data_IF_690897272321
#
_entry.id   IF_690897272321
#
_cell.length_a   1.000
_cell.length_b   1.000
_cell.length_c   1.000
_cell.angle_alpha   90.00
_cell.angle_beta   90.00
_cell.angle_gamma   90.00
#
_symmetry.space_group_name_H-M   'P 1'
#
loop_
_entity.id
_entity.type
_entity.pdbx_description
1 polymer ?
#
# COMPACT_ATOMS: atom_id res chain seq x y z
N UNK A 1 6.37 5.53 -2.91
CA UNK A 1 4.88 5.36 -3.35
C UNK A 1 3.88 5.41 -2.16
N UNK A 2 2.85 6.06 -2.67
CA UNK A 2 1.63 6.73 -1.85
C UNK A 2 0.81 6.05 -1.50
N UNK A 3 -0.05 5.53 -0.66
CA UNK A 3 -1.09 4.47 0.14
C UNK A 3 -2.05 5.89 -0.19
N UNK A 4 -3.50 5.36 -0.30
CA UNK A 4 -4.62 5.95 -0.55
C UNK A 4 -5.58 5.40 0.18
N UNK A 5 -6.02 6.19 1.09
CA UNK A 5 -7.19 5.67 2.20
C UNK A 5 -7.95 6.23 1.66
N UNK A 6 -9.82 5.57 1.72
CA UNK A 6 -10.86 6.55 1.79
C UNK A 6 -11.63 6.90 3.31
N UNK A 7 -11.49 7.84 3.95
CA UNK A 7 -12.63 7.85 4.69
C UNK A 7 -13.63 8.17 5.05
N UNK A 8 -14.88 7.05 5.53
CA UNK A 8 -16.34 7.32 5.35
C UNK A 8 -16.47 8.38 6.35
N UNK A 9 -17.42 9.71 6.59
CA UNK A 9 -17.93 10.45 7.07
C UNK A 9 -19.29 9.32 8.07
N UNK A 10 -19.13 9.98 9.11
CA UNK A 10 -20.90 9.57 10.08
C UNK A 10 -21.44 11.04 9.55
N UNK A 11 -23.00 10.37 9.53
CA UNK A 11 -24.37 11.07 9.41
C UNK A 11 -23.76 12.03 10.20
N UNK A 12 -23.75 11.83 11.44
CA UNK A 12 -23.66 13.14 12.91
C UNK A 12 -23.09 12.61 13.69
N UNK A 13 -21.95 13.78 14.31
CA UNK A 13 -21.22 13.58 15.56
C UNK A 13 -21.37 12.87 16.61
N UNK A 14 -20.47 12.43 17.02
CA UNK A 14 -20.38 11.69 17.98
C UNK A 14 -20.02 12.46 19.32
N UNK A 15 -20.77 11.82 19.91
CA UNK A 15 -20.09 12.66 21.58
C UNK A 15 -19.26 12.01 22.12
N UNK A 16 -18.00 12.34 23.19
CA UNK A 16 -17.45 11.43 23.84
C UNK A 16 -17.86 10.54 24.79
N UNK A 17 -19.11 10.66 25.06
CA UNK A 17 -19.82 9.17 25.77
C UNK A 17 -20.17 8.29 24.79
N UNK A 18 -20.26 8.56 23.69
CA UNK A 18 -20.18 7.57 22.77
C UNK A 18 -21.74 7.34 22.27
N UNK A 19 -22.84 7.91 22.64
CA UNK A 19 -23.64 8.77 22.09
C UNK A 19 -23.79 9.79 20.42
N UNK A 20 -24.51 9.28 19.52
CA UNK A 20 -25.04 10.14 18.65
C UNK A 20 -25.70 11.79 18.96
N UNK A 21 -24.95 12.51 18.11
CA UNK A 21 -25.15 14.32 18.62
C UNK A 21 -26.00 14.49 17.28
N UNK A 22 -26.94 15.70 17.10
CA UNK A 22 -27.56 16.02 16.68
C UNK A 22 -27.38 16.95 15.31
N UNK A 23 -25.62 17.13 15.55
CA UNK A 23 -25.05 17.87 14.57
C UNK A 23 -24.50 17.13 13.69
N UNK A 24 -24.45 17.73 11.38
CA UNK A 24 -24.67 17.33 10.99
C UNK A 24 -22.77 16.82 11.14
N UNK A 25 -21.97 16.04 10.12
CA UNK A 25 -20.53 16.52 10.06
C UNK A 25 -20.52 16.53 8.67
N UNK A 26 -19.35 17.89 8.52
CA UNK A 26 -18.84 18.36 7.46
C UNK A 26 -17.56 18.10 7.07
N UNK A 27 -17.67 17.16 5.86
CA UNK A 27 -16.47 16.13 5.70
C UNK A 27 -14.96 17.09 5.63
N UNK A 28 -14.91 18.18 5.09
CA UNK A 28 -13.84 18.95 4.77
C UNK A 28 -12.90 19.95 5.68
N UNK A 29 -13.71 20.11 6.86
CA UNK A 29 -14.22 20.66 7.92
C UNK A 29 -13.37 19.85 9.41
N UNK A 30 -14.82 18.83 9.55
CA UNK A 30 -14.79 18.04 10.68
C UNK A 30 -13.80 17.06 10.73
N UNK A 31 -13.77 15.65 9.62
CA UNK A 31 -12.81 14.99 9.00
C UNK A 31 -11.77 15.17 9.26
N UNK A 32 -11.40 16.09 8.12
CA UNK A 32 -10.36 16.46 7.97
C UNK A 32 -9.24 17.00 9.18
N UNK A 33 -9.95 17.71 9.93
CA UNK A 33 -9.35 17.96 11.31
C UNK A 33 -9.00 16.89 11.86
N UNK A 34 -9.70 16.03 12.25
CA UNK A 34 -9.75 14.68 13.21
C UNK A 34 -8.89 13.88 12.40
N UNK A 35 -8.61 13.47 11.16
CA UNK A 35 -7.58 12.69 9.93
C UNK A 35 -6.47 13.55 10.56
N UNK A 36 -6.01 14.80 10.78
CA UNK A 36 -5.56 15.60 10.83
C UNK A 36 -4.64 15.36 11.69
N UNK A 37 -5.01 15.86 13.26
CA UNK A 37 -4.61 15.23 14.22
C UNK A 37 -4.33 14.14 14.86
N UNK A 38 -5.21 12.64 13.93
CA UNK A 38 -4.46 11.41 14.04
C UNK A 38 -3.27 11.27 13.26
N UNK A 39 -3.06 11.91 12.11
CA UNK A 39 -1.68 11.81 11.33
C UNK A 39 -0.62 12.23 11.55
N UNK A 40 -0.88 13.35 12.28
CA UNK A 40 0.03 14.52 12.43
C UNK A 40 0.08 14.45 13.91
N UNK A 41 -0.86 14.03 14.94
CA UNK A 41 -0.52 13.99 16.29
C UNK A 41 -0.69 15.42 16.68
N UNK A 42 -1.91 15.47 17.96
CA UNK A 42 -2.55 16.53 18.36
C UNK A 42 -1.86 17.47 19.26
N UNK A 43 -0.26 17.03 19.07
CA UNK A 43 0.62 18.70 19.19
C UNK A 43 1.52 18.81 17.87
N UNK A 44 1.11 18.55 16.67
CA UNK A 44 2.01 19.20 15.75
C UNK A 44 1.26 20.60 15.31
N UNK A 45 -0.28 20.46 15.19
CA UNK A 45 -0.81 21.58 15.36
C UNK A 45 -0.73 23.04 15.88
N UNK A 46 -0.01 22.97 17.32
CA UNK A 46 -0.12 24.01 18.13
C UNK A 46 1.38 24.67 17.87
N UNK A 47 2.54 24.28 17.07
CA UNK A 47 3.48 24.35 16.67
C UNK A 47 3.80 25.33 15.10
N UNK A 48 2.70 25.63 14.26
CA UNK A 48 2.70 26.22 13.19
C UNK A 48 3.11 28.03 13.40
N UNK A 49 4.43 28.14 14.12
CA UNK A 49 4.82 28.97 14.60
C UNK A 49 6.03 28.94 15.41
N UNK A 50 7.40 29.03 14.78
CA UNK A 50 8.67 28.58 15.40
C UNK A 50 8.82 26.84 15.11
N UNK A 51 10.05 26.92 14.44
CA UNK A 51 10.81 25.40 14.40
C UNK A 51 11.22 24.67 15.10
N UNK A 52 9.83 23.66 15.55
CA UNK A 52 10.57 22.59 16.44
C UNK A 52 10.09 21.18 15.92
N UNK A 53 11.18 20.65 15.14
CA UNK A 53 11.44 19.37 15.27
C UNK A 53 11.97 18.77 16.51
N UNK A 54 10.84 17.88 17.21
CA UNK A 54 11.38 17.16 17.73
C UNK A 54 10.35 16.75 18.53
N UNK A 55 9.63 15.20 18.94
CA UNK A 55 9.69 14.61 19.99
C UNK A 55 8.51 13.84 19.84
N UNK A 56 8.40 12.76 18.95
CA UNK A 56 8.36 11.83 19.23
C UNK A 56 9.45 10.68 18.17
N UNK A 57 10.54 10.50 18.64
CA UNK A 57 11.46 10.18 18.70
C UNK A 57 11.24 8.09 18.94
N UNK A 58 10.66 7.55 17.44
CA UNK A 58 10.57 6.04 16.95
C UNK A 58 8.51 6.10 16.30
N UNK A 59 7.80 7.13 16.34
CA UNK A 59 7.01 7.41 15.83
C UNK A 59 6.68 7.08 14.25
N UNK A 60 6.40 6.27 13.73
CA UNK A 60 6.31 6.25 12.03
C UNK A 60 5.06 6.87 11.30
N UNK A 61 4.89 8.14 12.09
CA UNK A 61 3.71 9.16 11.61
C UNK A 61 4.39 10.27 10.44
N UNK A 62 3.32 10.29 9.54
CA UNK A 62 3.62 11.36 8.31
C UNK A 62 4.27 12.89 8.41
N UNK A 63 4.67 13.42 8.09
CA UNK A 63 4.82 14.79 7.74
C UNK A 63 4.21 15.64 7.40
N UNK A 64 3.49 15.14 6.29
CA UNK A 64 2.46 15.88 5.58
C UNK A 64 1.51 14.80 4.85
N UNK A 65 0.34 15.23 4.42
CA UNK A 65 -0.48 14.24 3.87
C UNK A 65 -1.12 15.12 2.61
N UNK A 66 -1.79 14.70 1.78
CA UNK A 66 -2.48 15.14 0.88
C UNK A 66 -4.41 14.63 1.07
N UNK A 67 -5.05 15.17 1.23
CA UNK A 67 -6.56 14.96 1.18
C UNK A 67 -7.43 15.77 0.18
N UNK A 68 -8.79 14.65 -0.76
CA UNK A 68 -9.55 15.62 -1.34
C UNK A 68 -11.01 14.82 -1.02
N UNK A 69 -11.93 15.68 -1.17
CA UNK A 69 -13.24 15.44 -1.46
C UNK A 69 -12.90 14.26 -2.59
N UNK A 70 -13.86 13.27 -2.63
CA UNK A 70 -13.83 12.52 -3.87
C UNK A 70 -15.55 11.27 -3.42
N UNK A 71 -16.31 10.82 -4.25
CA UNK A 71 -17.66 10.44 -4.44
C UNK A 71 -16.97 8.92 -4.69
N UNK A 72 -17.38 7.98 -3.77
CA UNK A 72 -17.18 6.60 -4.40
C UNK A 72 -18.42 6.25 -4.01
N UNK A 73 -18.69 4.93 -4.43
CA UNK A 73 -19.73 3.61 -4.12
C UNK A 73 -18.90 2.06 -4.12
N UNK A 74 -19.31 1.42 -3.16
CA UNK A 74 -19.16 -0.11 -2.64
C UNK A 74 -19.91 -0.81 -3.32
N UNK A 75 -20.05 -2.02 -4.10
CA UNK A 75 -20.77 -2.76 -4.74
C UNK A 75 -20.79 -3.62 -4.33
N UNK A 76 -19.52 -4.33 -2.97
CA UNK A 76 -19.42 -5.21 -2.61
C UNK A 76 -20.33 -5.43 -1.01
N UNK A 77 -20.63 -4.50 -0.68
CA UNK A 77 -22.27 -4.50 0.67
C UNK A 77 -21.14 -4.35 1.51
N UNK A 78 -19.59 -4.03 2.13
CA UNK A 78 -19.67 -4.34 3.49
C UNK A 78 -20.52 -3.94 4.68
N UNK A 79 -20.86 -4.36 5.34
CA UNK A 79 -21.49 -4.21 6.89
C UNK A 79 -21.58 -2.61 7.05
N UNK A 80 -20.13 -2.27 6.82
CA UNK A 80 -20.05 -0.31 6.98
C UNK A 80 -19.77 0.70 5.77
N UNK A 81 -20.04 -0.06 4.20
CA UNK A 81 -19.67 0.94 3.07
C UNK A 81 -20.69 1.21 2.52
N UNK A 82 -21.25 2.04 2.53
CA UNK A 82 -22.43 2.63 1.66
C UNK A 82 -22.48 1.70 -0.06
N UNK A 83 -23.49 1.28 -0.33
CA UNK A 83 -23.45 0.82 -1.93
C UNK A 83 -23.71 2.15 -2.80
N UNK A 84 -24.18 3.06 -2.08
CA UNK A 84 -24.53 4.27 -2.67
C UNK A 84 -23.68 5.48 -3.09
N UNK A 85 -23.24 6.16 -4.64
CA UNK A 85 -22.46 6.76 -4.60
C UNK A 85 -22.37 8.11 -3.19
N UNK A 86 -21.17 7.83 -2.25
CA UNK A 86 -21.15 8.70 -1.06
C UNK A 86 -19.98 9.05 -1.01
N UNK A 87 -19.74 10.59 -0.67
CA UNK A 87 -19.06 11.38 -0.43
C UNK A 87 -17.40 10.67 0.69
N UNK A 88 -16.52 10.79 0.06
CA UNK A 88 -15.17 10.23 0.99
C UNK A 88 -14.38 11.08 1.17
N UNK A 89 -13.17 11.11 2.37
CA UNK A 89 -12.39 11.99 2.22
C UNK A 89 -10.86 11.12 1.85
N UNK A 90 -10.60 11.32 1.15
CA UNK A 90 -9.33 10.65 0.28
C UNK A 90 -8.09 11.24 0.32
N UNK A 91 -7.14 10.39 1.54
CA UNK A 91 -6.12 10.68 2.09
C UNK A 91 -4.91 10.19 1.37
N UNK A 92 -3.99 10.45 1.23
CA UNK A 92 -3.04 10.24 0.46
C UNK A 92 -1.33 10.20 1.55
N UNK A 93 -0.71 9.35 1.84
CA UNK A 93 0.30 9.13 2.66
C UNK A 93 1.32 8.07 2.21
N UNK A 94 2.72 9.07 2.29
CA UNK A 94 3.97 7.59 2.22
C UNK A 94 3.60 6.15 2.78
N UNK A 95 3.74 5.08 1.96
CA UNK A 95 3.75 3.77 2.31
C UNK A 95 4.91 3.53 3.50
N UNK A 96 6.16 4.21 3.82
CA UNK A 96 7.20 4.32 5.18
C UNK A 96 6.61 4.69 6.06
N UNK A 97 5.78 5.92 5.89
CA UNK A 97 5.32 6.78 7.43
C UNK A 97 3.93 6.29 7.86
N UNK A 98 3.47 4.83 7.37
CA UNK A 98 1.92 4.49 7.95
C UNK A 98 2.07 4.06 9.21
N UNK A 99 1.17 4.70 10.28
CA UNK A 99 0.72 3.76 11.08
C UNK A 99 -0.91 3.31 10.78
N UNK A 100 -1.29 2.12 11.67
CA UNK A 100 -2.41 1.50 11.01
C UNK A 100 -3.63 2.21 11.64
N UNK A 101 -4.44 3.10 11.10
CA UNK A 101 -5.45 3.39 11.53
C UNK A 101 -6.55 1.85 11.84
N UNK A 102 -6.60 1.51 12.53
CA UNK A 102 -7.53 0.79 13.75
C UNK A 102 -8.80 1.56 13.42
N UNK A 103 -10.11 1.49 12.15
CA UNK A 103 -11.39 2.68 12.24
C UNK A 103 -12.56 1.55 13.00
N UNK A 104 -12.62 0.86 13.10
CA UNK A 104 -13.47 0.08 13.95
C UNK A 104 -14.44 0.72 15.57
N UNK A 105 -14.19 1.28 15.92
CA UNK A 105 -14.28 2.16 16.85
C UNK A 105 -14.33 3.44 17.96
N UNK A 106 -13.10 4.46 17.60
CA UNK A 106 -12.94 5.61 18.03
C UNK A 106 -13.19 6.91 17.74
N UNK A 107 -13.72 7.00 16.59
CA UNK A 107 -13.75 8.44 15.42
C UNK A 107 -14.45 9.09 16.25
N UNK A 108 -14.91 10.29 16.43
CA UNK A 108 -15.99 11.13 16.61
C UNK A 108 -17.00 11.74 15.17
N UNK A 109 -15.92 11.39 14.19
CA UNK A 109 -16.86 12.14 12.88
C UNK A 109 -16.38 11.02 11.86
N UNK A 110 -15.62 9.84 11.85
CA UNK A 110 -15.28 8.85 11.12
C UNK A 110 -16.16 7.50 11.38
N UNK A 111 -16.60 7.74 10.34
CA UNK A 111 -17.61 5.98 10.33
C UNK A 111 -16.65 4.32 10.08
N UNK A 112 -15.59 4.52 9.02
CA UNK A 112 -14.72 3.51 8.69
C UNK A 112 -13.77 4.18 7.45
N UNK A 113 -12.47 3.58 8.13
CA UNK A 113 -11.66 3.96 7.22
C UNK A 113 -11.09 2.67 6.33
N UNK A 114 -11.14 2.99 4.93
CA UNK A 114 -11.10 1.66 3.82
C UNK A 114 -9.92 2.25 3.03
N UNK A 115 -9.04 1.08 2.60
CA UNK A 115 -7.44 0.70 2.49
C UNK A 115 -6.28 1.01 3.28
N UNK A 116 -6.63 0.49 4.39
CA UNK A 116 -5.68 0.05 5.62
C UNK A 116 -4.58 -0.86 5.73
N UNK A 117 -5.58 -1.93 4.60
CA UNK A 117 -4.83 -2.99 4.37
C UNK A 117 -3.58 -3.04 3.41
N UNK A 118 -4.43 -2.20 2.52
CA UNK A 118 -3.76 -2.57 1.13
C UNK A 118 -1.92 -2.15 0.73
N UNK A 119 -1.81 -3.40 0.21
CA UNK A 119 0.28 -3.44 0.40
C UNK A 119 0.32 -2.40 -1.03
N UNK A 120 1.63 -1.98 -0.77
CA UNK A 120 2.36 -1.39 -1.97
C UNK A 120 2.17 -1.94 -3.42
N UNK A 121 2.50 -3.59 -3.07
CA UNK A 121 2.36 -3.90 -4.72
C UNK A 121 0.75 -3.85 -5.20
N UNK A 122 -0.24 -4.72 -4.21
CA UNK A 122 -1.53 -4.51 -4.31
C UNK A 122 -1.81 -3.05 -5.57
N UNK A 123 -1.35 -1.91 -4.55
CA UNK A 123 -1.78 -0.80 -4.93
C UNK A 123 -1.18 -0.53 -6.52
N UNK A 124 0.06 -1.17 -6.94
CA UNK A 124 0.72 -0.92 -7.96
C UNK A 124 -0.50 -1.42 -9.18
N UNK A 125 -0.80 -2.76 -8.68
CA UNK A 125 -0.74 -3.74 -9.81
C UNK A 125 -2.36 -3.08 -10.29
N UNK A 126 -3.03 -2.73 -9.37
CA UNK A 126 -4.53 -2.15 -9.64
C UNK A 126 -4.14 -0.82 -10.51
N UNK A 127 -3.32 -0.08 -9.95
CA UNK A 127 -3.11 1.62 -10.84
C UNK A 127 -2.64 1.32 -11.81
N UNK A 128 -1.65 0.28 -12.71
CA UNK A 128 -1.75 0.02 -13.72
C UNK A 128 -1.85 -1.25 -14.64
N UNK A 129 -3.29 -1.29 -14.11
CA UNK A 129 -3.67 -2.69 -14.44
C UNK A 129 -2.91 -3.75 -14.84
N UNK A 130 -1.97 -4.28 -14.23
CA UNK A 130 -1.20 -5.38 -14.34
C UNK A 130 -1.90 -6.77 -13.92
N UNK A 131 -2.26 -7.08 -15.18
CA UNK A 131 -2.94 -8.62 -14.85
C UNK A 131 -2.52 -10.34 -15.13
N UNK A 132 -0.86 -9.79 -14.19
CA UNK A 132 0.10 -11.17 -14.59
C UNK A 132 1.03 -10.84 -15.29
N UNK A 133 1.95 -11.63 -15.99
CA UNK A 133 3.06 -11.44 -16.38
C UNK A 133 2.86 -10.81 -17.71
N UNK A 134 3.49 -9.67 -18.28
CA UNK A 134 3.45 -9.29 -19.23
C UNK A 134 4.68 -8.06 -19.63
N UNK A 135 4.33 -7.57 -20.83
CA UNK A 135 5.84 -6.25 -21.39
C UNK A 135 5.03 -5.01 -20.24
N UNK A 136 5.93 -4.97 -19.71
CA UNK A 136 5.95 -3.29 -19.48
C UNK A 136 6.69 -2.19 -19.62
N UNK A 137 7.16 -1.41 -19.95
CA UNK A 137 8.00 -0.02 -20.20
C UNK A 137 8.08 0.74 -18.99
N UNK A 138 9.62 0.97 -18.74
CA UNK A 138 9.76 2.01 -17.68
C UNK A 138 10.18 3.55 -18.15
N UNK A 139 9.91 4.11 -18.37
CA UNK A 139 10.51 5.52 -17.89
C UNK A 139 11.16 6.23 -17.37
N UNK A 140 12.20 6.96 -17.28
CA UNK A 140 13.36 7.31 -16.47
C UNK A 140 13.82 6.73 -15.69
N UNK A 141 13.80 5.33 -16.08
CA UNK A 141 14.62 4.28 -15.42
C UNK A 141 16.54 4.14 -15.19
N UNK A 142 16.53 4.06 -13.84
CA UNK A 142 18.12 4.40 -13.93
C UNK A 142 18.85 3.01 -13.37
N UNK A 143 19.77 2.98 -13.64
CA UNK A 143 20.57 1.67 -13.27
C UNK A 143 20.54 1.80 -11.79
N UNK A 144 20.42 0.54 -11.00
CA UNK A 144 20.33 0.46 -9.55
C UNK A 144 22.34 -0.17 -9.53
N UNK A 145 22.85 0.71 -8.22
CA UNK A 145 24.22 0.95 -8.27
C UNK A 145 24.35 -0.26 -6.67
N UNK A 146 23.06 -0.54 -6.16
CA UNK A 146 22.73 -1.40 -4.62
C UNK A 146 22.43 -2.55 -5.64
N UNK A 147 23.54 -3.76 -4.95
CA UNK A 147 23.18 -5.30 -5.61
C UNK A 147 22.01 -5.26 -4.61
N UNK A 148 20.82 -5.33 -4.83
CA UNK A 148 19.63 -5.91 -4.39
C UNK A 148 18.82 -7.03 -4.72
N UNK A 149 19.65 -7.82 -6.24
CA UNK A 149 19.14 -8.84 -6.91
C UNK A 149 20.30 -9.54 -7.53
N UNK A 150 20.15 -10.74 -7.72
CA UNK A 150 20.97 -11.56 -8.33
C UNK A 150 20.37 -11.60 -9.62
N UNK A 151 19.63 -10.70 -10.28
CA UNK A 151 19.54 -10.42 -11.71
C UNK A 151 20.87 -9.93 -12.69
N UNK A 152 20.94 -10.17 -13.58
CA UNK A 152 21.93 -9.38 -14.70
C UNK A 152 21.92 -8.63 -14.59
N UNK A 153 20.68 -7.55 -14.37
CA UNK A 153 20.74 -6.31 -14.86
C UNK A 153 19.35 -5.83 -13.90
N UNK A 154 19.60 -4.81 -13.05
CA UNK A 154 18.72 -4.04 -12.14
C UNK A 154 18.46 -2.68 -12.41
N UNK A 155 17.25 -2.28 -12.47
CA UNK A 155 17.04 -0.92 -12.79
C UNK A 155 15.98 -0.64 -11.41
N UNK A 156 15.85 0.73 -11.29
CA UNK A 156 15.45 1.67 -10.51
C UNK A 156 14.29 2.83 -11.17
N UNK A 157 13.59 3.06 -10.39
CA UNK A 157 12.35 4.08 -10.69
C UNK A 157 11.89 4.79 -9.85
N UNK A 158 11.69 5.98 -9.87
CA UNK A 158 11.94 6.65 -8.63
C UNK A 158 9.92 6.97 -8.49
N UNK A 159 9.41 7.02 -9.59
CA UNK A 159 7.75 6.97 -9.39
C UNK A 159 7.09 6.06 -10.34
N UNK A 160 6.36 5.47 -9.53
CA UNK A 160 5.39 4.30 -10.09
C UNK A 160 4.36 5.35 -11.19
N UNK A 161 4.71 6.30 -11.21
CA UNK A 161 3.84 7.29 -12.39
C UNK A 161 4.38 6.38 -13.98
N UNK A 162 5.97 6.24 -13.64
CA UNK A 162 6.60 6.02 -14.61
C UNK A 162 6.53 4.71 -15.06
N UNK A 163 5.87 3.78 -15.14
CA UNK A 163 5.65 2.85 -15.27
C UNK A 163 4.31 2.70 -16.63
N UNK A 164 4.46 2.09 -17.37
CA UNK A 164 3.42 1.46 -18.52
C UNK A 164 3.22 0.20 -19.28
N UNK A 165 1.82 0.08 -19.25
CA UNK A 165 1.39 -1.37 -19.64
C UNK A 165 1.09 -1.00 -21.09
N UNK A 166 1.86 -0.56 -22.08
CA UNK A 166 1.68 -0.56 -23.93
C UNK A 166 0.98 -1.78 -24.32
N UNK A 167 -0.04 -1.37 -24.95
CA UNK A 167 -1.10 -1.99 -25.95
C UNK A 167 -0.65 -2.77 -26.44
N UNK A 168 0.57 -2.09 -27.54
CA UNK A 168 0.82 -2.90 -28.53
C UNK A 168 1.89 -3.78 -28.29
N UNK A 169 2.91 -3.60 -27.05
CA UNK A 169 3.81 -4.60 -26.53
C UNK A 169 3.12 -6.07 -25.59
N UNK A 170 1.46 -6.15 -25.83
CA UNK A 170 0.73 -6.89 -25.69
C UNK A 170 0.92 -8.35 -26.78
N UNK A 171 1.09 -7.57 -28.05
CA UNK A 171 1.18 -8.30 -29.35
C UNK A 171 2.51 -8.86 -29.58
N UNK A 172 3.59 -8.49 -28.99
CA UNK A 172 4.75 -9.36 -28.66
C UNK A 172 4.55 -10.44 -27.60
N UNK A 173 4.45 -11.71 -28.05
CA UNK A 173 4.14 -12.99 -27.36
C UNK A 173 5.33 -12.92 -25.92
N UNK A 174 5.08 -13.62 -25.20
CA UNK A 174 5.88 -14.18 -24.27
C UNK A 174 6.63 -14.15 -23.69
N UNK A 175 7.72 -13.51 -23.19
CA UNK A 175 9.22 -13.64 -23.15
C UNK A 175 9.40 -15.12 -22.67
N UNK A 176 10.55 -15.77 -23.49
CA UNK A 176 11.26 -16.81 -23.21
C UNK A 176 11.63 -16.96 -21.46
N UNK A 177 11.34 -18.04 -20.84
CA UNK A 177 11.67 -17.83 -19.78
C UNK A 177 12.59 -19.65 -19.82
N UNK A 178 13.47 -19.38 -18.95
CA UNK A 178 14.29 -20.81 -18.57
C UNK A 178 13.99 -21.34 -17.30
N UNK A 179 13.95 -22.73 -17.20
CA UNK A 179 13.54 -23.68 -16.67
C UNK A 179 14.83 -24.52 -15.92
N UNK A 180 14.09 -24.82 -14.46
CA UNK A 180 15.21 -25.50 -13.63
C UNK A 180 14.35 -26.76 -13.01
N UNK A 181 14.39 -28.20 -13.74
CA UNK A 181 13.97 -28.77 -12.86
C UNK A 181 14.72 -29.41 -11.55
N UNK A 182 14.71 -29.26 -10.41
CA UNK A 182 15.81 -30.13 -9.54
C UNK A 182 15.20 -31.26 -8.39
N UNK A 183 15.65 -32.38 -8.34
CA UNK A 183 15.42 -33.37 -7.31
C UNK A 183 16.74 -33.68 -6.71
N UNK A 184 15.73 -33.97 -5.42
CA UNK A 184 17.05 -33.96 -4.18
C UNK A 184 16.74 -35.40 -3.40
N UNK A 185 17.58 -36.17 -3.20
CA UNK A 185 17.69 -37.15 -2.32
C UNK A 185 18.05 -36.75 -0.87
N UNK A 186 17.49 -37.11 0.14
CA UNK A 186 17.70 -36.66 1.71
C UNK A 186 17.91 -38.08 1.81
N UNK A 187 18.65 -38.46 3.65
CA UNK A 187 18.83 -39.63 4.55
C UNK A 187 18.86 -38.92 6.12
N UNK A 188 18.48 -39.81 6.49
CA UNK A 188 18.41 -39.50 8.19
C UNK A 188 19.76 -39.68 8.64
N UNK A 189 20.35 -39.21 9.43
CA UNK A 189 21.42 -38.76 10.23
C UNK A 189 20.95 -39.66 11.64
N UNK A 190 21.31 -40.63 11.52
CA UNK A 190 21.21 -41.45 13.29
C UNK A 190 21.87 -40.63 13.99
N UNK A 191 23.11 -39.79 14.42
CA UNK A 191 24.00 -39.02 15.12
C UNK A 191 23.38 -37.78 14.90
N UNK A 192 22.54 -36.84 13.50
CA UNK A 192 22.46 -35.87 14.01
C UNK A 192 20.51 -35.73 14.43
N UNK A 193 20.43 -36.36 14.47
CA UNK A 193 19.04 -36.95 14.14
C UNK A 193 18.16 -35.87 13.02
N UNK A 194 18.70 -35.12 11.75
CA UNK A 194 18.47 -34.20 11.01
C UNK A 194 18.27 -35.08 9.37
N UNK A 195 17.75 -34.66 9.08
CA UNK A 195 18.00 -34.90 7.18
C UNK A 195 18.87 -34.65 6.69
N UNK A 196 20.41 -34.95 6.00
CA UNK A 196 21.49 -34.74 5.43
C UNK A 196 20.93 -34.71 3.91
N UNK A 197 21.01 -33.99 2.96
CA UNK A 197 21.17 -34.20 1.35
C UNK A 197 22.29 -34.54 0.83
N UNK A 198 22.20 -35.78 0.18
CA UNK A 198 23.11 -36.73 -0.34
C UNK A 198 23.25 -36.37 -1.82
N UNK A 199 22.45 -36.49 -2.46
CA UNK A 199 22.64 -35.99 -3.89
C UNK A 199 21.39 -34.66 -4.26
N UNK A 200 21.74 -34.05 -5.32
CA UNK A 200 21.25 -33.37 -5.99
C UNK A 200 21.31 -33.64 -7.35
N UNK A 201 20.22 -33.61 -8.21
CA UNK A 201 20.25 -33.75 -9.67
C UNK A 201 19.27 -32.47 -10.45
N UNK A 202 19.48 -31.77 -11.39
CA UNK A 202 18.78 -31.06 -12.07
C UNK A 202 19.25 -31.03 -14.03
N UNK A 203 18.16 -30.41 -14.21
CA UNK A 203 17.79 -30.58 -15.72
C UNK A 203 17.40 -28.81 -15.67
N UNK A 204 18.29 -28.14 -16.69
CA UNK A 204 18.15 -26.89 -17.09
C UNK A 204 17.67 -26.90 -18.71
N UNK A 205 16.85 -25.80 -18.71
CA UNK A 205 16.64 -25.57 -20.36
C UNK A 205 16.63 -23.77 -20.00
N UNK A 206 17.53 -23.74 -20.94
CA UNK A 206 17.72 -22.30 -21.83
C UNK A 206 16.87 -22.20 -22.44
N UNK A 207 16.05 -21.17 -23.09
CA UNK A 207 15.44 -20.64 -24.41
C UNK A 207 16.23 -19.03 -24.48
N UNK A 208 16.84 -19.22 -25.67
CA UNK A 208 17.44 -17.82 -25.90
C UNK A 208 16.49 -16.85 -26.58
N UNK A 209 16.31 -15.97 -26.64
CA UNK A 209 15.66 -14.73 -27.47
C UNK A 209 16.91 -14.78 -28.87
#
# INVERSE_FOLDING_TARGET
MQRVLYVLPRQTKRAPNGHSTDKPVEIILDVYHEVSNILLGERAQKCMGLGAIAMWSGSNLPTEFRAKKVVRSCPCGDTHAPREPTDYLEVRIPYEKFVRFYPESSGATLSSVEGTLKSSSEALCMKWKLRGPGWIQLNNAVPSQARISHAKFTLSVASPNDLLVPVDLAAEGAAPVSALCVSTKTVLSSKAGANEVVMISGLFLEMFL
#
